data_IF_327479296421
#
_entry.id   IF_327479296421
#
_cell.length_a   1.000
_cell.length_b   1.000
_cell.length_c   1.000
_cell.angle_alpha   90.00
_cell.angle_beta   90.00
_cell.angle_gamma   90.00
#
_symmetry.space_group_name_H-M   'P 1'
#
loop_
_entity.id
_entity.type
_entity.pdbx_description
1 polymer ?
#
# COMPACT_ATOMS: atom_id res chain seq x y z
N UNK A 1 16.98 -10.29 7.39
CA UNK A 1 16.75 -9.08 8.79
C UNK A 1 17.92 -8.22 8.20
N UNK A 2 19.64 -8.44 8.06
CA UNK A 2 20.35 -7.94 7.76
C UNK A 2 20.53 -7.06 6.65
N UNK A 3 19.60 -7.28 5.41
CA UNK A 3 19.12 -6.49 4.04
C UNK A 3 18.52 -5.26 4.15
N UNK A 4 17.66 -5.40 5.36
CA UNK A 4 16.38 -4.25 6.09
C UNK A 4 17.08 -3.37 6.98
N UNK A 5 17.96 -3.81 7.99
CA UNK A 5 19.11 -3.08 8.38
C UNK A 5 19.80 -2.41 7.47
N UNK A 6 20.46 -2.71 6.82
CA UNK A 6 21.55 -1.88 5.46
C UNK A 6 20.69 -0.75 4.94
N UNK A 7 19.88 -1.23 4.74
CA UNK A 7 18.97 -0.46 3.98
C UNK A 7 18.34 0.58 4.77
N UNK A 8 17.90 0.89 5.92
CA UNK A 8 17.50 1.87 6.54
C UNK A 8 18.25 2.67 7.55
N UNK A 9 19.97 1.99 7.95
CA UNK A 9 21.06 2.57 8.23
C UNK A 9 21.52 3.58 6.79
N UNK A 10 21.76 2.89 5.74
CA UNK A 10 22.39 3.74 5.04
C UNK A 10 21.21 5.00 3.98
N UNK A 11 19.98 4.88 4.44
CA UNK A 11 19.05 6.20 4.08
C UNK A 11 18.31 6.93 5.62
N UNK A 12 19.33 7.07 6.26
CA UNK A 12 18.92 7.52 7.37
C UNK A 12 19.29 9.29 7.21
N UNK A 13 20.20 9.93 6.43
CA UNK A 13 20.38 11.19 6.01
C UNK A 13 19.36 11.27 4.97
N UNK A 14 19.19 10.80 4.09
CA UNK A 14 18.33 11.25 2.85
C UNK A 14 17.28 9.91 2.56
N UNK A 15 16.10 10.05 3.37
CA UNK A 15 14.62 9.56 2.46
C UNK A 15 14.27 9.22 1.20
N UNK A 16 14.73 10.62 0.46
CA UNK A 16 14.68 10.43 -0.59
C UNK A 16 15.26 9.17 -1.48
N UNK A 17 16.11 8.77 -1.24
CA UNK A 17 16.45 7.75 -1.77
C UNK A 17 15.95 6.39 -1.28
N UNK A 18 14.92 6.37 -0.78
CA UNK A 18 13.73 5.24 -1.06
C UNK A 18 12.92 4.99 -1.46
N UNK A 19 12.68 6.08 -2.52
CA UNK A 19 11.82 5.84 -3.84
C UNK A 19 12.14 5.18 -5.00
N UNK A 20 11.64 4.87 -5.65
CA UNK A 20 12.05 3.97 -6.74
C UNK A 20 12.43 5.12 -8.13
N UNK A 21 13.09 4.55 -9.24
CA UNK A 21 13.15 5.53 -10.47
C UNK A 21 13.61 4.29 -11.50
N UNK A 22 13.94 4.99 -12.50
CA UNK A 22 14.34 3.55 -13.96
C UNK A 22 15.23 3.24 -13.76
N UNK A 23 15.56 1.94 -14.06
CA UNK A 23 16.64 0.92 -13.50
C UNK A 23 17.29 0.87 -12.45
N UNK A 24 16.75 0.97 -11.38
CA UNK A 24 17.04 1.01 -9.84
C UNK A 24 15.85 -0.60 -9.14
N UNK A 25 16.73 -1.51 -8.44
CA UNK A 25 16.06 -2.69 -8.21
C UNK A 25 15.72 -2.48 -6.65
N UNK A 26 14.30 -2.76 -6.51
CA UNK A 26 13.57 -3.14 -5.07
C UNK A 26 14.43 -3.87 -4.16
N UNK A 27 14.44 -3.69 -2.71
CA UNK A 27 15.04 -4.12 -1.80
C UNK A 27 14.71 -5.83 -1.88
N UNK A 28 15.07 -6.45 -1.18
CA UNK A 28 14.66 -7.87 -1.28
C UNK A 28 13.04 -8.05 0.07
N UNK A 29 13.09 -7.54 0.75
CA UNK A 29 11.34 -7.74 1.37
C UNK A 29 10.52 -7.30 0.31
N UNK A 30 10.58 -6.06 -0.41
CA UNK A 30 9.75 -5.66 -0.92
C UNK A 30 9.38 -6.09 -2.18
N UNK A 31 10.61 -6.83 -3.10
CA UNK A 31 10.41 -7.90 -4.07
C UNK A 31 9.98 -9.48 -3.86
N UNK A 32 10.03 -9.62 -2.36
CA UNK A 32 9.42 -10.73 -2.11
C UNK A 32 8.38 -10.79 -1.77
N UNK A 33 7.53 -9.49 -1.70
CA UNK A 33 6.01 -9.28 -1.16
C UNK A 33 5.52 -8.97 -2.49
N UNK A 34 6.00 -8.25 -3.25
CA UNK A 34 5.49 -8.56 -5.03
C UNK A 34 5.66 -9.76 -5.40
N UNK A 35 6.36 -10.58 -5.45
CA UNK A 35 5.98 -11.89 -6.17
C UNK A 35 5.19 -12.62 -5.16
N UNK A 36 5.16 -12.63 -4.46
CA UNK A 36 3.73 -13.26 -3.52
C UNK A 36 2.58 -12.79 -4.08
N UNK A 37 2.51 -11.34 -3.84
CA UNK A 37 1.24 -10.52 -4.58
C UNK A 37 0.98 -10.72 -6.07
N UNK A 38 2.02 -11.02 -6.81
CA UNK A 38 1.72 -11.42 -8.18
C UNK A 38 0.94 -12.49 -8.62
N UNK A 39 1.83 -13.48 -7.75
CA UNK A 39 1.13 -15.02 -7.33
C UNK A 39 -0.05 -15.34 -7.49
N UNK A 40 -0.17 -14.58 -5.98
CA UNK A 40 -1.84 -14.46 -5.46
C UNK A 40 -2.43 -14.29 -6.71
N UNK A 41 -2.46 -12.71 -7.47
CA UNK A 41 -3.26 -12.95 -8.49
C UNK A 41 -3.52 -13.19 -9.61
N UNK A 42 -2.39 -14.25 -10.37
CA UNK A 42 -2.11 -15.24 -11.19
C UNK A 42 -3.37 -15.79 -10.67
N UNK A 43 -2.98 -16.58 -9.57
CA UNK A 43 -3.80 -18.24 -8.98
C UNK A 43 -5.78 -17.41 -9.07
N UNK A 44 -5.58 -16.17 -9.08
CA UNK A 44 -7.24 -15.59 -8.81
C UNK A 44 -7.71 -15.91 -10.16
N UNK A 45 -6.65 -15.29 -10.92
CA UNK A 45 -7.34 -15.03 -12.73
C UNK A 45 -7.46 -16.56 -13.18
N UNK A 46 -6.62 -17.56 -12.60
CA UNK A 46 -6.72 -19.03 -12.91
C UNK A 46 -8.21 -19.66 -11.93
N UNK A 47 -8.80 -19.11 -11.50
CA UNK A 47 -10.08 -19.52 -10.63
C UNK A 47 -10.14 -19.93 -9.65
N UNK A 48 -8.45 -19.60 -8.58
CA UNK A 48 -8.77 -20.64 -7.64
C UNK A 48 -9.79 -19.51 -6.52
N UNK A 49 -10.30 -20.09 -5.07
CA UNK A 49 -10.99 -19.44 -4.46
C UNK A 49 -10.33 -18.31 -3.87
N UNK A 50 -11.11 -17.45 -3.07
CA UNK A 50 -10.83 -16.13 -2.33
C UNK A 50 -10.35 -16.64 -1.22
N UNK A 51 -9.22 -16.04 -0.34
CA UNK A 51 -8.91 -15.86 0.86
C UNK A 51 -9.93 -14.65 1.72
N UNK A 52 -10.26 -15.22 2.93
CA UNK A 52 -11.24 -14.40 3.81
C UNK A 52 -9.91 -12.96 3.77
N UNK A 53 -8.97 -13.10 4.32
CA UNK A 53 -7.83 -12.26 4.71
C UNK A 53 -7.87 -11.13 3.51
N UNK A 54 -7.88 -11.63 1.89
CA UNK A 54 -7.73 -11.03 1.19
C UNK A 54 -8.78 -10.66 -0.20
N UNK A 55 -9.87 -11.00 0.63
CA UNK A 55 -11.27 -10.75 -0.14
C UNK A 55 -11.82 -9.05 -0.17
N UNK A 56 -11.37 -8.43 0.40
CA UNK A 56 -11.51 -6.64 0.47
C UNK A 56 -10.90 -6.12 -0.52
N UNK A 57 -9.80 -6.71 -0.88
CA UNK A 57 -8.77 -6.04 -2.03
C UNK A 57 -9.56 -6.66 -3.17
N UNK A 58 -10.11 -7.73 -3.53
CA UNK A 58 -11.07 -8.42 -4.84
C UNK A 58 -12.59 -7.32 -4.86
N UNK A 59 -13.48 -7.25 -3.62
CA UNK A 59 -14.67 -6.19 -3.46
C UNK A 59 -14.38 -5.02 -3.26
N UNK A 60 -13.43 -4.55 -3.73
CA UNK A 60 -13.05 -2.99 -3.24
C UNK A 60 -13.61 -2.15 -2.49
N UNK A 61 -13.84 -3.19 -1.04
CA UNK A 61 -13.88 -2.28 0.24
C UNK A 61 -12.44 -1.36 0.40
N UNK A 62 -11.32 -2.75 0.81
CA UNK A 62 -10.18 -2.14 0.93
C UNK A 62 -9.78 -0.63 0.12
N UNK A 63 -10.16 -0.65 -1.23
CA UNK A 63 -9.86 0.49 -2.34
C UNK A 63 -10.38 1.42 -1.80
N UNK A 64 -12.13 1.37 -1.40
CA UNK A 64 -12.75 2.58 -1.17
C UNK A 64 -12.25 3.32 0.47
N UNK A 65 -12.43 2.41 1.32
CA UNK A 65 -12.05 3.23 2.58
C UNK A 65 -10.61 3.48 2.66
N UNK A 66 -9.61 2.96 1.85
CA UNK A 66 -8.68 3.77 1.31
C UNK A 66 -8.38 5.13 1.49
N UNK A 67 -9.28 5.34 0.01
CA UNK A 67 -9.77 6.60 -0.51
C UNK A 67 -9.88 7.64 0.10
N UNK A 68 -11.77 7.11 0.86
CA UNK A 68 -12.32 7.84 1.50
C UNK A 68 -11.72 8.71 3.01
N UNK A 69 -10.65 7.79 3.24
CA UNK A 69 -9.77 8.28 4.73
C UNK A 69 -9.14 9.37 4.35
N UNK A 70 -8.71 8.98 2.92
CA UNK A 70 -7.24 10.15 2.59
C UNK A 70 -8.08 11.47 2.15
N UNK A 71 -8.84 11.20 1.64
CA UNK A 71 -9.98 12.75 1.59
C UNK A 71 -10.18 13.54 2.46
N UNK A 72 -11.00 12.41 3.70
CA UNK A 72 -11.31 12.67 4.61
C UNK A 72 -10.10 13.47 5.39
N UNK A 73 -8.93 13.03 5.41
CA UNK A 73 -7.75 13.80 6.64
C UNK A 73 -7.17 14.66 5.33
N UNK A 74 -7.26 14.70 4.08
CA UNK A 74 -6.75 15.98 3.06
C UNK A 74 -8.01 17.25 3.53
N UNK A 75 -9.39 16.74 3.55
CA UNK A 75 -10.11 18.08 3.96
C UNK A 75 -10.22 18.48 5.03
N UNK A 76 -9.70 17.55 6.08
CA UNK A 76 -9.32 18.13 7.53
C UNK A 76 -8.33 19.19 7.84
N UNK A 77 -7.28 18.69 6.79
CA UNK A 77 -6.16 18.94 6.52
C UNK A 77 -6.02 20.45 6.23
N UNK A 78 -6.67 20.68 4.88
CA UNK A 78 -7.20 22.01 4.23
C UNK A 78 -7.93 23.00 5.10
N UNK A 79 -9.48 22.32 6.17
CA UNK A 79 -10.31 23.29 6.34
C UNK A 79 -9.80 23.55 7.77
N UNK A 80 -8.79 22.86 8.10
CA UNK A 80 -8.29 22.85 9.76
C UNK A 80 -9.38 22.58 10.68
N UNK A 81 -10.67 21.42 10.40
CA UNK A 81 -11.36 20.81 10.88
C UNK A 81 -11.42 19.62 11.36
N UNK A 82 -12.14 19.13 12.22
CA UNK A 82 -12.32 17.61 11.99
C UNK A 82 -13.91 17.03 11.04
N UNK A 83 -13.42 16.24 9.97
CA UNK A 83 -14.23 15.77 8.88
C UNK A 83 -14.61 14.18 9.57
N UNK A 84 -16.14 14.11 9.16
CA UNK A 84 -16.31 12.39 9.23
C UNK A 84 -16.33 12.18 8.16
N UNK A 85 -16.47 10.31 8.45
CA UNK A 85 -15.98 9.75 7.15
C UNK A 85 -17.58 9.65 5.95
N UNK A 86 -18.90 10.02 6.84
CA UNK A 86 -20.04 10.24 6.53
C UNK A 86 -19.98 11.26 5.48
N UNK A 87 -19.27 12.57 5.67
CA UNK A 87 -19.41 13.46 4.74
C UNK A 87 -18.26 13.18 3.41
N UNK A 88 -17.53 12.18 2.80
CA UNK A 88 -17.31 12.06 1.81
C UNK A 88 -17.62 10.59 1.84
N UNK A 89 -18.31 9.30 2.72
CA UNK A 89 -18.95 8.73 1.90
C UNK A 89 -20.75 9.01 2.36
N UNK A 90 -21.25 9.02 1.21
CA UNK A 90 -22.58 8.99 1.15
C UNK A 90 -23.31 7.62 1.08
#
# INVERSE_FOLDING_TARGET
DDDRTRIYHSTEMDGAIAYGKPGKRTPLWLSSVIDKEMRYLHEIMEGAPVSEEFAKLLTGEAALEAIATADACTQSMFEDRKVKLSEIVK
#
